data_IF_703603302416
#
_entry.id   IF_703603302416
#
_cell.length_a   1.000
_cell.length_b   1.000
_cell.length_c   1.000
_cell.angle_alpha   90.00
_cell.angle_beta   90.00
_cell.angle_gamma   90.00
#
_symmetry.space_group_name_H-M   'P 1'
#
loop_
_entity.id
_entity.type
_entity.pdbx_description
1 polymer ?
#
# COMPACT_ATOMS: atom_id res chain seq x y z
N UNK A 1 3.70 30.09 -36.94
CA UNK A 1 3.64 29.90 -36.13
C UNK A 1 4.48 30.11 -35.95
N UNK A 2 4.76 30.17 -35.59
CA UNK A 2 5.13 30.70 -35.06
C UNK A 2 5.93 30.16 -34.48
N UNK A 3 6.38 30.71 -34.43
CA UNK A 3 7.33 30.12 -33.74
C UNK A 3 7.01 28.95 -32.30
N UNK A 4 5.74 28.68 -32.29
CA UNK A 4 5.25 27.29 -31.67
C UNK A 4 6.09 26.26 -32.12
N UNK A 5 6.88 25.92 -31.48
CA UNK A 5 7.65 24.91 -31.41
C UNK A 5 6.94 23.93 -31.57
N UNK A 6 6.65 22.60 -32.67
CA UNK A 6 5.43 21.81 -32.36
C UNK A 6 6.48 20.43 -31.91
N UNK A 7 6.17 19.67 -30.69
CA UNK A 7 6.85 18.91 -29.94
C UNK A 7 7.06 17.66 -31.17
N UNK A 8 8.24 16.79 -31.47
CA UNK A 8 7.75 16.00 -32.10
C UNK A 8 7.60 14.63 -31.54
N UNK A 9 7.34 13.67 -32.09
CA UNK A 9 6.02 12.72 -31.63
C UNK A 9 6.89 11.60 -30.37
N UNK A 10 8.14 11.87 -30.58
CA UNK A 10 9.12 11.21 -29.26
C UNK A 10 8.48 12.19 -28.18
N UNK A 11 8.50 13.17 -27.88
CA UNK A 11 8.75 14.30 -26.94
C UNK A 11 6.77 14.15 -26.55
N UNK A 12 5.88 13.99 -27.47
CA UNK A 12 4.72 14.12 -27.31
C UNK A 12 4.62 12.79 -26.49
N UNK A 13 4.83 11.56 -27.04
CA UNK A 13 4.98 10.27 -26.15
C UNK A 13 5.35 9.82 -24.94
N UNK A 14 6.37 10.99 -24.66
CA UNK A 14 7.14 11.40 -23.42
C UNK A 14 5.87 12.32 -22.44
N UNK A 15 5.47 13.16 -23.02
CA UNK A 15 4.18 13.64 -22.18
C UNK A 15 3.19 13.03 -21.85
N UNK A 16 2.49 12.03 -22.40
CA UNK A 16 1.59 11.21 -22.52
C UNK A 16 2.08 9.96 -21.19
N UNK A 17 3.00 9.97 -21.56
CA UNK A 17 3.66 8.64 -20.79
C UNK A 17 3.80 9.06 -19.42
N UNK A 18 4.07 10.32 -18.93
CA UNK A 18 3.68 11.00 -17.61
C UNK A 18 2.90 10.91 -17.31
N UNK A 19 1.59 11.51 -18.00
CA UNK A 19 0.08 12.11 -17.68
C UNK A 19 -0.40 10.61 -17.41
N UNK A 20 -0.59 9.64 -17.93
CA UNK A 20 -0.78 8.17 -17.29
C UNK A 20 -0.27 7.41 -16.34
N UNK A 21 1.09 7.98 -16.04
CA UNK A 21 1.54 7.61 -15.06
C UNK A 21 1.01 8.10 -14.06
N UNK A 22 0.84 9.36 -13.67
CA UNK A 22 0.32 10.06 -12.52
C UNK A 22 -0.95 9.93 -12.09
N UNK A 23 -2.01 9.45 -13.57
CA UNK A 23 -3.05 9.52 -13.64
C UNK A 23 -3.43 7.80 -13.01
N UNK A 24 -2.71 7.07 -13.16
CA UNK A 24 -2.30 5.53 -12.93
C UNK A 24 -2.06 5.79 -10.87
N UNK A 25 -1.33 6.59 -11.27
CA UNK A 25 -0.39 6.48 -9.00
C UNK A 25 -2.71 7.24 -8.88
N UNK A 26 -2.91 8.12 -9.14
CA UNK A 26 -3.55 8.42 -8.51
C UNK A 26 -4.95 7.53 -8.01
N UNK A 27 -5.38 7.01 -9.21
CA UNK A 27 -6.25 5.65 -9.13
C UNK A 27 -5.94 4.57 -8.08
N UNK A 28 -4.40 4.27 -7.90
CA UNK A 28 -4.01 3.51 -7.18
C UNK A 28 -4.61 3.69 -5.55
N UNK A 29 -3.96 5.09 -5.56
CA UNK A 29 -3.89 5.53 -4.28
C UNK A 29 -5.81 5.75 -3.89
N UNK A 30 -6.60 6.32 -4.69
CA UNK A 30 -7.63 6.39 -4.20
C UNK A 30 -8.45 4.99 -4.34
N UNK A 31 -8.03 4.02 -4.88
CA UNK A 31 -8.43 2.85 -4.85
C UNK A 31 -8.05 2.03 -3.55
N UNK A 32 -6.71 1.99 -3.38
CA UNK A 32 -6.23 1.91 -1.63
C UNK A 32 -7.01 2.71 -0.81
N UNK A 33 -7.24 3.58 -0.83
CA UNK A 33 -7.96 4.91 0.57
C UNK A 33 -9.71 4.40 0.54
N UNK A 34 -10.11 3.63 -0.86
CA UNK A 34 -11.29 3.03 -0.59
C UNK A 34 -11.25 1.63 -0.14
N UNK A 35 -10.24 1.10 -0.55
CA UNK A 35 -10.49 -0.61 0.06
C UNK A 35 -10.37 -0.43 1.43
N UNK A 36 -9.12 0.38 2.17
CA UNK A 36 -8.70 0.08 3.17
C UNK A 36 -9.91 1.25 4.33
N UNK A 37 -10.39 2.23 4.20
CA UNK A 37 -11.64 2.91 5.08
C UNK A 37 -12.53 2.63 4.65
N UNK A 38 -12.80 2.25 3.42
CA UNK A 38 -14.81 2.11 3.57
C UNK A 38 -15.16 0.73 3.20
N UNK A 39 -13.95 -0.16 2.41
CA UNK A 39 -15.04 -1.25 1.98
C UNK A 39 -14.43 -2.70 3.47
N UNK A 40 -13.07 -1.99 3.53
CA UNK A 40 -12.28 -3.15 4.71
C UNK A 40 -11.62 -2.29 5.41
N UNK A 41 -12.37 -1.38 6.59
CA UNK A 41 -12.28 -0.88 7.23
C UNK A 41 -10.98 -1.36 8.55
N UNK A 42 -12.04 -2.20 8.71
CA UNK A 42 -11.35 -3.49 10.06
C UNK A 42 -10.12 -4.58 9.60
N UNK A 43 -9.58 -4.86 10.75
CA UNK A 43 -8.65 -5.86 10.64
C UNK A 43 -8.81 -7.29 12.01
N UNK A 44 -10.38 -7.45 11.38
CA UNK A 44 -10.72 -8.91 12.01
C UNK A 44 -11.11 -10.44 11.16
N UNK A 45 -11.12 -9.77 10.10
CA UNK A 45 -11.69 -10.91 9.16
C UNK A 45 -10.23 -10.90 7.81
N UNK A 46 -9.90 -12.49 8.52
CA UNK A 46 -8.96 -12.48 6.89
C UNK A 46 -8.93 -12.22 5.52
N UNK A 47 -10.09 -12.58 5.14
CA UNK A 47 -10.49 -12.03 3.95
C UNK A 47 -10.16 -10.56 3.72
N UNK A 48 -10.46 -9.42 4.16
CA UNK A 48 -10.58 -8.66 4.39
C UNK A 48 -8.88 -7.91 4.39
N UNK A 49 -7.92 -8.88 5.28
CA UNK A 49 -7.05 -8.40 5.66
C UNK A 49 -6.33 -8.31 4.64
N UNK A 50 -6.22 -9.91 3.96
CA UNK A 50 -5.78 -10.86 2.36
C UNK A 50 -5.78 -9.73 1.42
N UNK A 51 -7.08 -9.09 1.09
CA UNK A 51 -7.59 -8.09 0.16
C UNK A 51 -6.47 -7.20 -0.04
N UNK A 52 -6.62 -6.63 1.30
CA UNK A 52 -5.45 -5.03 1.58
C UNK A 52 -4.16 -5.60 1.48
N UNK A 53 -3.71 -6.62 1.85
CA UNK A 53 -2.27 -7.00 1.95
C UNK A 53 -2.04 -7.28 0.25
N UNK A 54 -2.79 -8.07 -0.28
CA UNK A 54 -2.67 -8.16 -1.85
C UNK A 54 -2.76 -7.15 -3.12
N UNK A 55 -3.46 -6.35 -2.52
CA UNK A 55 -3.34 -4.78 -3.54
C UNK A 55 -2.64 -3.95 -3.12
N UNK A 56 -2.21 -3.95 -2.27
CA UNK A 56 -0.95 -3.12 -1.45
C UNK A 56 0.36 -3.16 -1.98
N UNK A 57 0.53 -4.48 -1.63
CA UNK A 57 1.89 -5.88 -2.20
C UNK A 57 1.78 -5.78 -3.86
N UNK A 58 0.98 -5.67 -4.52
CA UNK A 58 1.05 -5.58 -5.95
C UNK A 58 1.25 -3.98 -6.59
N UNK A 59 0.78 -3.03 -5.98
CA UNK A 59 0.44 -2.05 -6.17
C UNK A 59 1.95 -0.67 -6.29
N UNK A 60 1.92 -1.64 -4.71
CA UNK A 60 3.71 -0.85 -4.52
C UNK A 60 5.12 -1.91 -4.63
N UNK A 61 4.86 -3.43 -5.39
CA UNK A 61 5.77 -4.21 -5.22
C UNK A 61 6.57 -4.59 -4.35
N UNK A 62 5.81 -4.38 -3.37
CA UNK A 62 6.89 -5.00 -1.85
C UNK A 62 7.54 -6.12 -1.88
N UNK A 63 7.44 -7.22 -2.49
CA UNK A 63 8.22 -8.12 -2.72
C UNK A 63 7.26 -9.36 -1.75
N UNK A 64 6.46 -9.23 -1.20
CA UNK A 64 5.40 -9.91 -0.54
C UNK A 64 5.18 -11.47 -1.64
N UNK A 65 6.05 -12.45 -1.30
CA UNK A 65 5.76 -13.52 -1.99
C UNK A 65 4.54 -14.59 -1.26
N UNK A 66 4.58 -14.70 0.06
CA UNK A 66 3.45 -15.35 0.65
C UNK A 66 2.55 -14.45 1.37
N UNK A 67 1.79 -14.15 0.71
CA UNK A 67 0.72 -12.99 1.39
C UNK A 67 -0.46 -13.46 2.45
N UNK A 68 -0.83 -14.80 2.10
CA UNK A 68 -1.24 -15.16 3.14
C UNK A 68 -0.82 -15.73 4.91
N UNK A 69 0.45 -15.94 4.60
CA UNK A 69 1.49 -15.73 5.93
C UNK A 69 1.34 -13.91 7.07
N UNK A 70 1.71 -13.18 5.61
CA UNK A 70 1.24 -11.96 6.05
C UNK A 70 0.23 -11.37 6.74
N UNK A 71 -0.88 -12.06 6.13
CA UNK A 71 -2.02 -11.65 6.02
C UNK A 71 -2.51 -12.44 7.79
N UNK A 72 -2.88 -13.63 7.85
CA UNK A 72 -2.43 -14.04 9.20
C UNK A 72 -1.52 -13.13 10.43
N UNK A 73 -0.49 -12.89 9.95
CA UNK A 73 0.08 -12.56 11.15
C UNK A 73 -0.72 -11.33 11.35
N UNK A 74 -0.75 -10.30 10.40
CA UNK A 74 -1.96 -9.02 10.66
C UNK A 74 -2.81 -9.27 11.80
N UNK A 75 -3.38 -10.07 11.23
CA UNK A 75 -4.91 -10.79 12.35
C UNK A 75 -5.02 -11.01 13.65
N UNK A 76 -3.36 -11.81 13.78
CA UNK A 76 -2.93 -12.26 14.58
C UNK A 76 -2.60 -11.21 15.59
N UNK A 77 -1.71 -9.80 15.09
CA UNK A 77 -1.54 -8.93 15.66
C UNK A 77 -3.16 -7.72 16.09
N UNK A 78 -3.97 -7.98 15.81
CA UNK A 78 -5.15 -7.51 16.47
C UNK A 78 -4.91 -5.91 16.05
N UNK A 79 -4.39 -5.40 15.24
CA UNK A 79 -3.84 -4.24 15.40
C UNK A 79 -5.15 -2.85 15.32
N UNK A 80 -6.25 -3.27 15.30
CA UNK A 80 -7.65 -2.10 14.87
C UNK A 80 -7.40 -0.83 16.06
N UNK A 81 -7.34 -1.44 17.39
CA UNK A 81 -6.91 -0.71 18.90
C UNK A 81 -5.50 0.53 18.49
N UNK A 82 -4.42 -0.60 18.15
CA UNK A 82 -3.14 0.26 17.93
C UNK A 82 -2.85 1.63 16.83
N UNK A 83 -4.14 0.90 15.66
CA UNK A 83 -4.29 2.23 14.74
C UNK A 83 -4.87 3.26 15.39
N UNK A 84 -6.00 2.92 16.16
CA UNK A 84 -6.67 3.95 16.88
C UNK A 84 -5.74 4.72 17.60
N UNK A 85 -5.18 4.70 18.25
CA UNK A 85 -4.22 5.06 19.80
C UNK A 85 -2.78 5.65 18.79
N UNK A 86 -2.98 5.72 17.39
CA UNK A 86 -1.81 6.04 17.17
C UNK A 86 -0.21 5.04 17.67
N UNK A 87 -0.17 4.17 17.66
CA UNK A 87 0.78 3.37 18.03
C UNK A 87 1.91 3.35 17.26
N UNK A 88 3.24 4.05 17.67
CA UNK A 88 4.19 3.77 16.06
C UNK A 88 5.13 2.67 16.38
N UNK A 89 4.92 1.86 17.42
CA UNK A 89 5.43 0.74 17.41
C UNK A 89 4.84 -0.37 16.72
N UNK A 90 3.58 -0.30 16.53
CA UNK A 90 2.29 -1.10 15.55
C UNK A 90 3.44 -1.35 13.54
N UNK A 91 3.72 -0.37 13.33
CA UNK A 91 4.92 -0.29 12.42
C UNK A 91 5.74 -1.59 12.13
N UNK A 92 6.63 -1.90 13.52
CA UNK A 92 7.77 -2.70 13.65
C UNK A 92 6.80 -3.99 13.75
N UNK A 93 5.95 -3.99 14.55
CA UNK A 93 4.77 -5.21 14.92
C UNK A 93 4.69 -5.89 13.83
N UNK A 94 3.98 -5.23 12.52
CA UNK A 94 3.75 -5.64 11.40
C UNK A 94 5.08 -5.67 10.31
N UNK A 95 5.65 -5.37 10.52
CA UNK A 95 6.89 -5.61 9.64
C UNK A 95 7.78 -6.82 9.94
N UNK A 96 7.80 -7.25 10.97
CA UNK A 96 8.45 -8.61 11.61
C UNK A 96 7.41 -10.03 11.38
N UNK A 97 7.61 -10.59 10.37
CA UNK A 97 6.98 -11.82 9.94
C UNK A 97 7.93 -12.80 9.63
N UNK A 98 7.60 -13.91 10.16
CA UNK A 98 8.24 -15.57 10.31
C UNK A 98 7.63 -16.07 9.44
N UNK A 99 8.42 -16.30 8.07
CA UNK A 99 8.09 -17.27 6.99
C UNK A 99 9.16 -17.98 7.15
N UNK A 100 8.66 -19.60 7.17
CA UNK A 100 9.39 -20.26 7.34
C UNK A 100 10.40 -20.72 7.61
N UNK A 101 10.42 -20.14 9.15
CA UNK A 101 11.16 -20.18 10.59
C UNK A 101 12.51 -19.18 10.21
N UNK A 102 12.03 -18.23 9.05
CA UNK A 102 13.10 -17.03 8.97
C UNK A 102 12.32 -15.80 9.38
N UNK A 103 12.28 -15.04 10.00
CA UNK A 103 12.24 -13.77 10.10
C UNK A 103 12.26 -12.78 9.41
N UNK A 104 11.69 -12.23 8.46
CA UNK A 104 11.54 -11.33 7.75
C UNK A 104 10.90 -9.68 8.06
N UNK A 105 11.81 -8.96 7.62
CA UNK A 105 11.37 -7.31 7.62
C UNK A 105 10.53 -6.70 6.50
N UNK A 106 9.23 -6.47 6.67
CA UNK A 106 8.72 -5.63 5.67
C UNK A 106 8.31 -4.43 5.87
N UNK A 107 9.10 -3.65 5.97
CA UNK A 107 9.09 -2.16 7.17
C UNK A 107 7.90 -1.47 5.93
N UNK A 108 8.55 -1.41 4.71
CA UNK A 108 8.07 -0.44 3.90
C UNK A 108 6.39 -1.08 3.34
N UNK A 109 6.28 -2.25 3.26
CA UNK A 109 4.90 -2.51 3.18
C UNK A 109 4.09 -2.29 4.69
N UNK A 110 4.57 -2.47 5.92
CA UNK A 110 3.88 -2.25 7.03
C UNK A 110 3.34 -0.60 7.01
N UNK A 111 4.75 0.23 7.49
CA UNK A 111 4.56 1.65 6.95
C UNK A 111 3.03 1.82 6.18
N UNK A 112 3.46 1.48 4.84
CA UNK A 112 2.46 1.78 4.03
C UNK A 112 0.84 1.06 4.40
N UNK A 113 0.71 0.01 5.26
CA UNK A 113 -0.46 -0.26 5.79
C UNK A 113 -1.05 0.17 6.50
N UNK A 114 0.26 1.12 7.38
CA UNK A 114 -0.65 1.84 8.37
C UNK A 114 -0.79 2.67 8.13
N UNK A 115 -0.22 3.54 7.27
CA UNK A 115 -0.48 5.01 6.57
C UNK A 115 -1.93 5.29 5.82
N UNK A 116 -1.88 4.30 5.18
CA UNK A 116 -3.50 4.27 4.20
C UNK A 116 -4.86 3.85 4.80
N UNK A 117 -4.41 2.96 6.42
CA UNK A 117 -5.47 3.05 7.50
C UNK A 117 -5.83 4.73 8.16
N UNK A 118 -4.06 5.04 8.84
CA UNK A 118 -4.45 7.08 9.42
C UNK A 118 -3.51 7.28 9.10
N UNK A 119 -3.12 8.29 7.54
CA UNK A 119 -2.79 9.18 6.88
C UNK A 119 -2.17 10.11 7.56
N UNK A 120 -2.53 10.46 9.09
CA UNK A 120 -2.70 11.26 9.73
C UNK A 120 -1.58 11.27 10.54
N UNK A 121 -1.48 9.95 11.07
CA UNK A 121 -0.59 9.61 11.83
C UNK A 121 0.34 8.41 11.79
N UNK A 122 0.34 8.22 10.70
CA UNK A 122 1.70 7.13 10.04
C UNK A 122 2.07 8.19 8.58
N UNK A 123 2.66 8.75 8.49
CA UNK A 123 2.59 10.02 7.39
C UNK A 123 3.77 9.02 6.63
#
# INVERSE_FOLDING_TARGET
MTDVVIPNSSVISEYLGKWDQLENYKLQENSLGLLFNELCPENKNIEHVLLKVSALNDFYSTNIFDTYTVSKHILNCKIDQSLKDGCKKLVNKIALVTIKRKTKNFFSFASKYCSHHRPEVYP
#
